data_IF_932980825501
#
_entry.id   IF_932980825501
#
_cell.length_a   1.000
_cell.length_b   1.000
_cell.length_c   1.000
_cell.angle_alpha   90.00
_cell.angle_beta   90.00
_cell.angle_gamma   90.00
#
_symmetry.space_group_name_H-M   'P 1'
#
loop_
_entity.id
_entity.type
_entity.pdbx_description
1 polymer ?
#
# COMPACT_ATOMS: atom_id res chain seq x y z
N UNK A 1 12.37 -7.39 4.44
CA UNK A 1 11.89 -6.28 4.28
C UNK A 1 11.28 -5.41 3.01
N UNK A 2 10.00 -5.03 2.69
CA UNK A 2 9.73 -4.62 1.26
C UNK A 2 9.29 -3.60 1.24
N UNK A 3 9.31 -3.06 0.00
CA UNK A 3 8.11 -1.91 -0.13
C UNK A 3 6.51 -1.85 -0.88
N UNK A 4 5.59 -2.54 0.26
CA UNK A 4 4.14 -2.69 -0.07
C UNK A 4 3.03 -1.35 -0.98
N UNK A 5 2.53 -1.31 -1.69
CA UNK A 5 1.90 -0.36 -1.81
C UNK A 5 0.38 -0.80 -1.70
N UNK A 6 -0.50 -0.36 -0.68
CA UNK A 6 -1.75 -1.01 -0.56
C UNK A 6 -2.85 0.13 -1.74
N UNK A 7 -3.56 -0.63 -2.59
CA UNK A 7 -4.40 -0.08 -3.04
C UNK A 7 -6.05 -0.24 -2.90
N UNK A 8 -6.89 0.51 -2.38
CA UNK A 8 -8.01 0.08 -1.80
C UNK A 8 -9.04 0.96 -1.28
N UNK A 9 -9.85 1.02 -2.12
CA UNK A 9 -11.05 2.13 -1.74
C UNK A 9 -11.88 1.81 -0.23
N UNK A 10 -12.21 0.46 0.51
CA UNK A 10 -12.42 1.01 1.67
C UNK A 10 -11.39 0.78 3.01
N UNK A 11 -11.26 1.95 3.30
CA UNK A 11 -10.55 2.06 4.59
C UNK A 11 -10.30 1.45 5.53
N UNK A 12 -11.36 0.55 5.88
CA UNK A 12 -10.93 -0.67 6.95
C UNK A 12 -10.19 -2.23 6.56
N UNK A 13 -10.47 -2.48 4.95
CA UNK A 13 -9.86 -3.45 4.83
C UNK A 13 -8.21 -2.87 4.15
N UNK A 14 -8.02 -1.95 4.02
CA UNK A 14 -6.76 -1.27 3.80
C UNK A 14 -6.38 -1.05 4.78
N UNK A 15 -6.41 -0.43 5.99
CA UNK A 15 -5.93 -0.82 7.37
C UNK A 15 -5.57 -2.21 7.91
N UNK A 16 -6.59 -2.97 7.96
CA UNK A 16 -6.22 -4.48 8.19
C UNK A 16 -5.15 -5.02 7.81
N UNK A 17 -5.42 -4.81 6.00
CA UNK A 17 -4.05 -5.30 5.59
C UNK A 17 -2.95 -4.58 5.84
N UNK A 18 -2.95 -3.46 6.27
CA UNK A 18 -1.59 -2.48 6.44
C UNK A 18 -0.97 -2.89 7.65
N UNK A 19 -1.86 -2.97 8.42
CA UNK A 19 -1.54 -3.61 9.90
C UNK A 19 -0.58 -5.51 9.68
N UNK A 20 -1.72 -6.23 8.72
CA UNK A 20 -1.16 -7.48 9.05
C UNK A 20 0.49 -7.70 8.44
N UNK A 21 0.74 -6.28 7.58
CA UNK A 21 1.82 -6.27 6.52
C UNK A 21 3.20 -5.77 7.59
N UNK A 22 2.61 -4.79 7.92
CA UNK A 22 3.41 -3.50 9.19
C UNK A 22 3.96 -5.16 10.35
N UNK A 23 2.95 -5.57 10.94
CA UNK A 23 3.47 -6.90 12.25
C UNK A 23 4.63 -8.02 11.37
N UNK A 24 4.73 -7.77 10.26
CA UNK A 24 5.26 -8.83 9.26
C UNK A 24 6.78 -8.19 8.62
N UNK A 25 6.38 -7.01 9.23
CA UNK A 25 8.35 -6.18 9.17
C UNK A 25 8.17 -5.72 7.49
N UNK A 26 7.15 -5.72 7.10
CA UNK A 26 7.40 -4.42 5.64
C UNK A 26 6.93 -3.07 6.00
N UNK A 27 7.81 -2.48 4.80
CA UNK A 27 7.07 -0.46 4.87
C UNK A 27 5.94 -0.81 3.57
N UNK A 28 4.83 -0.14 4.48
CA UNK A 28 3.23 -0.11 3.31
C UNK A 28 3.14 1.42 3.58
N UNK A 29 2.26 1.65 2.31
CA UNK A 29 1.98 2.79 1.79
C UNK A 29 0.64 2.76 1.85
N UNK A 30 -0.31 3.49 1.63
CA UNK A 30 -1.95 3.55 1.40
C UNK A 30 -2.28 4.31 0.43
N UNK A 31 -3.08 4.15 -0.69
CA UNK A 31 -4.26 4.74 -1.24
C UNK A 31 -5.24 4.17 -1.58
N UNK A 32 -5.96 4.78 -1.69
CA UNK A 32 -7.41 4.57 -1.75
C UNK A 32 -8.19 4.63 -3.54
N UNK A 33 -7.27 5.43 -4.22
CA UNK A 33 -8.25 4.86 -5.94
C UNK A 33 -6.67 4.86 -6.55
N UNK A 34 -7.42 4.59 -8.16
CA UNK A 34 -6.33 3.87 -9.09
C UNK A 34 -5.32 5.37 -9.54
N UNK A 35 -5.57 6.78 -9.75
CA UNK A 35 -4.47 7.81 -10.17
C UNK A 35 -4.20 7.77 -9.25
N UNK A 36 -4.52 7.86 -7.57
CA UNK A 36 -3.06 8.22 -6.47
C UNK A 36 -2.08 6.98 -6.87
N UNK A 37 -3.07 5.42 -6.91
CA UNK A 37 -1.72 4.76 -6.89
C UNK A 37 -0.62 4.58 -8.20
N UNK A 38 -1.69 5.08 -9.37
CA UNK A 38 -0.37 5.25 -10.54
C UNK A 38 0.90 6.39 -10.02
N UNK A 39 -0.05 7.19 -9.34
CA UNK A 39 1.13 8.49 -9.16
C UNK A 39 2.04 8.03 -8.24
N UNK A 40 1.75 7.00 -7.51
CA UNK A 40 2.43 6.74 -6.45
C UNK A 40 3.13 5.61 -6.44
N UNK A 41 3.12 4.51 -7.99
CA UNK A 41 4.12 4.07 -8.24
C UNK A 41 4.88 4.61 -8.87
N UNK A 42 4.79 5.55 -10.14
CA UNK A 42 5.32 6.64 -10.82
C UNK A 42 6.74 7.11 -9.73
N UNK A 43 6.26 7.57 -8.83
CA UNK A 43 7.14 8.22 -7.87
C UNK A 43 7.88 7.52 -6.41
N UNK A 44 7.77 5.99 -6.83
CA UNK A 44 8.43 5.21 -5.76
C UNK A 44 7.67 3.93 -6.12
N UNK A 45 8.40 3.19 -7.50
CA UNK A 45 8.20 1.88 -7.34
C UNK A 45 8.22 0.98 -6.09
N UNK A 46 6.72 0.18 -5.64
CA UNK A 46 6.74 -0.71 -4.45
C UNK A 46 7.73 -1.88 -5.12
N UNK A 47 8.24 -3.04 -4.03
CA UNK A 47 7.91 -4.04 -4.29
C UNK A 47 6.71 -5.19 -5.14
N UNK A 48 5.74 -4.57 -4.52
CA UNK A 48 4.30 -5.39 -4.44
C UNK A 48 3.25 -4.28 -4.21
N UNK A 49 2.36 -4.20 -5.52
CA UNK A 49 1.06 -3.69 -5.31
C UNK A 49 0.03 -4.32 -5.07
#
# INVERSE_FOLDING_TARGET
MANVLIVDDEENLAYSVQLGLKRAGHECRVVHNAESAWEECLRRPPDLA
#
